data_IF_416061957995
#
_entry.id   IF_416061957995
#
_cell.length_a   1.000
_cell.length_b   1.000
_cell.length_c   1.000
_cell.angle_alpha   90.00
_cell.angle_beta   90.00
_cell.angle_gamma   90.00
#
_symmetry.space_group_name_H-M   'P 1'
#
loop_
_entity.id
_entity.type
_entity.pdbx_description
1 polymer ?
#
# COMPACT_ATOMS: atom_id res chain seq x y z
N UNK A 1 -42.80 -20.36 12.20
CA UNK A 1 -41.10 -20.60 12.86
C UNK A 1 -41.15 -20.54 13.96
N UNK A 2 -40.96 -21.51 14.82
CA UNK A 2 -40.62 -21.18 16.50
C UNK A 2 -39.48 -20.66 16.59
N UNK A 3 -39.19 -19.97 17.88
CA UNK A 3 -38.10 -19.48 18.35
C UNK A 3 -36.70 -20.52 18.06
N UNK A 4 -36.92 -21.53 18.20
CA UNK A 4 -35.73 -22.89 17.72
C UNK A 4 -35.08 -22.43 16.54
N UNK A 5 -36.16 -21.84 15.54
CA UNK A 5 -35.56 -22.04 14.00
C UNK A 5 -35.31 -20.79 13.77
N UNK A 6 -35.69 -19.41 14.60
CA UNK A 6 -34.60 -18.59 14.77
C UNK A 6 -33.06 -18.66 15.07
N UNK A 7 -32.92 -19.09 16.65
CA UNK A 7 -31.73 -19.53 17.18
C UNK A 7 -30.66 -20.16 15.77
N UNK A 8 -31.55 -21.26 15.16
CA UNK A 8 -30.90 -22.37 14.61
C UNK A 8 -30.22 -21.20 13.61
N UNK A 9 -31.09 -20.68 12.88
CA UNK A 9 -30.66 -19.57 11.63
C UNK A 9 -29.70 -18.45 12.18
N UNK A 10 -29.53 -17.71 13.35
CA UNK A 10 -28.71 -17.06 13.72
C UNK A 10 -27.25 -17.76 13.94
N UNK A 11 -27.43 -18.80 14.37
CA UNK A 11 -26.34 -19.41 14.50
C UNK A 11 -25.10 -19.80 13.80
N UNK A 12 -26.01 -20.13 12.39
CA UNK A 12 -25.35 -20.21 11.28
C UNK A 12 -25.50 -18.83 10.05
N UNK A 13 -25.72 -18.18 10.50
CA UNK A 13 -25.17 -16.70 10.15
C UNK A 13 -24.08 -16.10 10.58
N UNK A 14 -23.62 -16.03 12.27
CA UNK A 14 -22.46 -16.31 12.64
C UNK A 14 -21.85 -17.19 12.35
N UNK A 15 -21.88 -18.05 12.26
CA UNK A 15 -20.73 -19.32 11.76
C UNK A 15 -20.00 -19.04 10.61
N UNK A 16 -20.71 -18.71 9.42
CA UNK A 16 -20.18 -17.61 8.17
C UNK A 16 -19.49 -16.61 8.23
N UNK A 17 -20.11 -15.36 8.88
CA UNK A 17 -19.40 -14.21 9.39
C UNK A 17 -18.02 -14.28 10.39
N UNK A 18 -17.75 -14.97 10.84
CA UNK A 18 -16.75 -15.20 11.92
C UNK A 18 -15.38 -15.65 10.85
N UNK A 19 -15.19 -16.08 9.86
CA UNK A 19 -14.11 -16.25 9.44
C UNK A 19 -13.43 -14.86 8.55
N UNK A 20 -14.40 -14.50 8.17
CA UNK A 20 -14.37 -13.01 7.27
C UNK A 20 -14.16 -11.94 8.26
N UNK A 21 -14.78 -11.78 9.59
CA UNK A 21 -14.29 -10.87 10.66
C UNK A 21 -13.01 -11.29 11.42
N UNK A 22 -13.01 -12.06 11.63
CA UNK A 22 -11.37 -12.56 11.59
C UNK A 22 -10.25 -12.41 11.18
N UNK A 23 -10.27 -12.76 9.84
CA UNK A 23 -9.17 -12.43 8.67
C UNK A 23 -8.93 -10.59 8.51
N UNK A 24 -10.38 -10.00 8.81
CA UNK A 24 -10.26 -8.42 8.75
C UNK A 24 -9.08 -8.06 9.91
N UNK A 25 -9.93 -8.45 11.30
CA UNK A 25 -9.02 -8.29 12.52
C UNK A 25 -7.46 -9.12 12.41
N UNK A 26 -7.00 -9.62 12.00
CA UNK A 26 -6.09 -9.93 11.79
C UNK A 26 -5.12 -9.26 10.88
N UNK A 27 -5.68 -8.50 9.53
CA UNK A 27 -5.00 -7.41 8.60
C UNK A 27 -4.66 -6.32 9.34
N UNK A 28 -5.72 -5.57 10.54
CA UNK A 28 -5.62 -5.07 11.03
C UNK A 28 -4.14 -4.47 11.54
N UNK A 29 -4.21 -5.85 12.33
CA UNK A 29 -3.82 -5.77 13.80
C UNK A 29 -2.05 -6.21 12.80
N UNK A 30 -1.77 -6.39 11.56
CA UNK A 30 -0.15 -6.45 10.94
C UNK A 30 -0.05 -5.08 10.37
N UNK A 31 -1.33 -4.61 9.96
CA UNK A 31 -0.99 -2.78 9.04
C UNK A 31 -0.69 -2.34 10.85
N UNK A 32 -1.11 -2.35 12.05
CA UNK A 32 -0.35 -1.21 13.17
C UNK A 32 1.11 -1.65 13.33
N UNK A 33 1.25 -2.80 13.08
CA UNK A 33 2.40 -3.24 13.55
C UNK A 33 3.36 -2.77 12.84
N UNK A 34 2.98 -3.06 11.43
CA UNK A 34 3.87 -2.33 10.27
C UNK A 34 4.15 -0.88 10.26
N UNK A 35 2.75 -0.16 10.86
CA UNK A 35 3.00 1.23 11.01
C UNK A 35 3.96 1.06 12.15
N UNK A 36 3.56 0.87 12.93
CA UNK A 36 5.06 0.97 14.38
C UNK A 36 6.52 0.45 14.06
N UNK A 37 6.54 -0.42 13.03
CA UNK A 37 7.76 -0.28 12.39
C UNK A 37 8.43 0.59 11.96
N UNK A 38 7.71 0.89 11.10
CA UNK A 38 7.80 2.39 10.21
C UNK A 38 8.10 3.49 10.66
N UNK A 39 7.65 3.39 12.00
CA UNK A 39 8.12 5.10 12.87
C UNK A 39 9.34 4.79 13.78
N UNK A 40 9.16 3.72 14.20
CA UNK A 40 10.57 2.99 14.73
C UNK A 40 11.78 3.45 13.92
N UNK A 41 11.52 3.03 12.33
CA UNK A 41 13.00 3.35 11.90
C UNK A 41 12.99 4.35 11.66
N UNK A 42 11.60 5.31 11.02
CA UNK A 42 11.66 6.69 11.03
C UNK A 42 12.63 7.56 12.33
N UNK A 43 12.24 7.30 13.24
CA UNK A 43 13.06 8.18 14.24
C UNK A 43 14.08 7.80 14.87
N UNK A 44 14.72 6.18 14.28
CA UNK A 44 15.98 5.52 14.28
C UNK A 44 17.10 6.29 13.81
N UNK A 45 16.63 6.60 13.03
CA UNK A 45 17.13 8.14 11.53
C UNK A 45 16.72 9.49 12.10
N UNK A 46 16.28 9.81 13.25
CA UNK A 46 16.26 10.76 13.49
C UNK A 46 14.88 11.75 12.79
N UNK A 47 14.11 10.78 11.80
CA UNK A 47 13.24 11.43 11.11
C UNK A 47 11.69 11.81 11.89
N UNK A 48 11.07 12.64 11.50
CA UNK A 48 9.69 12.66 12.10
C UNK A 48 8.26 12.22 10.98
N UNK A 49 7.96 11.09 11.03
CA UNK A 49 7.09 11.03 10.08
C UNK A 49 5.54 11.19 10.27
N UNK A 50 5.27 12.44 9.16
CA UNK A 50 3.75 13.38 9.73
C UNK A 50 3.16 12.51 9.00
N UNK A 51 2.96 12.19 7.80
CA UNK A 51 2.33 11.25 6.65
C UNK A 51 2.67 9.79 6.64
N UNK A 52 1.60 9.05 7.32
CA UNK A 52 1.88 7.37 7.04
C UNK A 52 0.83 6.83 6.78
N UNK A 53 1.37 6.05 5.70
CA UNK A 53 0.00 4.76 5.74
C UNK A 53 0.70 3.35 5.37
N UNK A 54 -0.44 2.44 6.12
CA UNK A 54 0.03 0.73 5.95
C UNK A 54 -1.22 0.07 5.23
N UNK A 55 -0.51 -1.02 4.48
CA UNK A 55 -1.82 -1.74 3.84
C UNK A 55 -1.74 -2.87 3.80
N UNK A 56 -2.47 -3.94 3.09
CA UNK A 56 -2.34 -5.39 2.92
C UNK A 56 -1.58 -6.43 3.92
N UNK A 57 -1.45 -5.55 4.99
CA UNK A 57 -0.09 -6.74 6.04
C UNK A 57 1.14 -6.66 5.83
N UNK A 58 1.63 -5.79 4.87
CA UNK A 58 3.06 -6.42 3.88
C UNK A 58 3.75 -4.89 3.88
N UNK A 59 2.64 -3.76 3.47
CA UNK A 59 3.13 -2.65 2.91
C UNK A 59 3.15 -1.41 3.49
N UNK A 60 3.79 -0.46 3.89
CA UNK A 60 4.13 0.93 4.74
C UNK A 60 4.74 1.92 4.01
N UNK A 61 4.33 3.21 4.29
CA UNK A 61 5.27 4.33 3.42
C UNK A 61 5.04 5.27 4.06
N UNK A 62 5.50 5.85 4.27
CA UNK A 62 6.17 7.15 5.43
C UNK A 62 6.29 8.44 4.79
N UNK A 63 6.78 9.55 5.04
CA UNK A 63 6.96 11.26 4.88
C UNK A 63 7.27 11.67 6.24
N UNK A 64 8.70 12.61 5.96
CA UNK A 64 8.92 13.63 6.82
C UNK A 64 9.06 14.94 5.93
N UNK A 65 8.32 15.37 5.57
CA UNK A 65 8.32 16.24 4.39
C UNK A 65 9.51 17.86 4.91
N UNK A 66 9.82 17.88 6.29
CA UNK A 66 10.52 18.94 6.40
C UNK A 66 11.92 18.26 6.31
N UNK A 67 12.51 16.92 6.27
CA UNK A 67 13.62 16.42 6.06
C UNK A 67 13.29 15.88 4.44
N UNK A 68 12.21 16.10 3.83
CA UNK A 68 12.02 15.39 2.22
C UNK A 68 12.73 14.60 1.96
N UNK A 69 12.34 13.34 2.72
CA UNK A 69 12.93 12.04 3.03
C UNK A 69 11.25 11.50 3.43
N UNK A 70 11.82 9.90 2.08
CA UNK A 70 10.56 8.97 2.43
C UNK A 70 11.02 7.54 2.73
N UNK A 71 10.57 6.73 3.55
CA UNK A 71 10.85 5.24 3.94
C UNK A 71 9.70 4.56 3.24
N UNK A 72 9.30 3.85 2.34
CA UNK A 72 8.54 2.61 2.49
C UNK A 72 9.19 1.25 2.84
N UNK A 73 8.54 0.35 3.42
CA UNK A 73 7.97 -0.95 4.26
C UNK A 73 7.76 -1.69 3.27
N UNK A 74 8.49 -3.11 2.56
CA UNK A 74 8.07 -3.76 1.99
C UNK A 74 7.95 -5.45 2.62
N UNK A 75 6.95 -5.75 3.34
CA UNK A 75 7.06 -7.71 3.83
C UNK A 75 7.56 -8.80 2.32
N UNK A 76 8.61 -9.43 2.37
CA UNK A 76 8.86 -10.64 2.05
C UNK A 76 9.07 -11.47 2.58
N UNK A 77 7.85 -12.50 2.66
CA UNK A 77 8.50 -13.52 2.97
C UNK A 77 7.94 -12.90 5.10
N UNK A 78 8.90 -13.49 5.57
CA UNK A 78 9.58 -13.37 7.18
C UNK A 78 10.22 -11.64 7.26
N UNK A 79 10.62 -11.13 6.19
CA UNK A 79 12.01 -10.38 6.11
C UNK A 79 10.96 -8.96 5.74
N UNK A 80 11.53 -8.01 6.02
CA UNK A 80 10.64 -6.56 6.25
C UNK A 80 12.26 -5.83 5.23
N UNK A 81 11.77 -5.41 3.52
CA UNK A 81 12.66 -5.09 3.03
C UNK A 81 12.34 -3.07 3.51
N UNK A 82 13.13 -2.36 3.34
CA UNK A 82 13.22 -0.74 3.94
C UNK A 82 14.01 -0.25 2.96
N UNK A 83 13.69 0.78 2.36
CA UNK A 83 13.63 1.70 1.30
C UNK A 83 14.07 3.12 1.98
N UNK A 84 14.76 3.77 1.76
CA UNK A 84 15.14 5.04 2.26
C UNK A 84 15.32 6.23 1.00
N UNK A 85 14.74 7.14 0.35
CA UNK A 85 14.33 7.81 -0.70
C UNK A 85 14.97 9.16 0.13
N UNK A 86 15.50 10.04 -0.62
CA UNK A 86 15.60 11.60 -0.38
C UNK A 86 14.78 12.71 -1.71
N UNK A 87 14.02 13.02 -1.35
CA UNK A 87 12.76 13.64 -2.21
C UNK A 87 13.35 14.82 -3.19
N UNK A 88 14.86 15.17 -2.12
CA UNK A 88 15.53 16.57 -2.71
C UNK A 88 16.38 15.96 -3.93
N UNK A 89 16.49 14.68 -4.36
CA UNK A 89 17.07 13.85 -5.23
C UNK A 89 16.00 13.22 -6.98
N UNK A 90 14.89 13.64 -6.56
CA UNK A 90 13.64 13.27 -7.30
C UNK A 90 13.16 14.47 -8.03
N UNK A 91 13.27 13.98 -9.35
CA UNK A 91 12.32 14.91 -10.56
C UNK A 91 11.28 14.99 -10.34
N UNK A 92 10.07 13.84 -10.74
CA UNK A 92 8.82 13.34 -10.53
C UNK A 92 8.43 11.78 -10.02
N UNK A 93 7.49 12.23 -9.44
CA UNK A 93 6.76 10.94 -9.26
C UNK A 93 5.05 10.97 -10.03
N UNK A 94 5.18 9.68 -10.27
CA UNK A 94 4.23 9.30 -10.92
C UNK A 94 3.24 7.63 -10.47
N UNK A 95 1.98 7.33 -10.99
CA UNK A 95 1.51 5.85 -10.38
C UNK A 95 1.53 5.66 -12.02
N UNK A 96 1.83 3.87 -11.64
CA UNK A 96 2.04 3.10 -12.58
C UNK A 96 1.30 2.37 -12.81
N UNK A 97 0.24 1.37 -13.46
CA UNK A 97 -0.54 0.79 -13.51
C UNK A 97 -0.07 -0.51 -14.40
N UNK A 98 -0.30 -1.67 -13.92
CA UNK A 98 0.56 -2.95 -15.39
C UNK A 98 -1.15 -3.54 -15.16
N UNK A 99 -1.74 -3.81 -16.35
CA UNK A 99 -2.44 -4.52 -16.49
C UNK A 99 -2.85 -5.27 -17.80
N UNK A 100 -3.45 -6.72 -18.02
CA UNK A 100 -3.69 -7.55 -19.19
C UNK A 100 -5.13 -6.93 -19.33
N UNK A 101 -5.66 -7.57 -20.97
CA UNK A 101 -6.96 -7.98 -21.11
C UNK A 101 -6.83 -9.46 -21.79
N UNK A 102 -8.14 -9.63 -21.27
CA UNK A 102 -8.17 -11.23 -21.34
C UNK A 102 -9.38 -11.60 -22.34
N UNK A 103 -9.72 -12.52 -22.99
CA UNK A 103 -10.58 -12.94 -23.66
C UNK A 103 -11.77 -13.86 -23.21
N UNK A 104 -12.58 -13.34 -22.60
CA UNK A 104 -13.54 -14.01 -22.12
C UNK A 104 -14.99 -15.04 -23.11
N UNK A 105 -15.68 -15.74 -22.89
CA UNK A 105 -16.84 -16.24 -23.95
C UNK A 105 -17.81 -15.05 -23.96
N UNK A 106 -17.79 -14.13 -22.69
CA UNK A 106 -18.69 -12.92 -22.75
C UNK A 106 -18.16 -11.95 -23.23
N UNK A 107 -17.18 -11.78 -23.80
CA UNK A 107 -16.07 -10.77 -24.33
C UNK A 107 -14.82 -10.36 -23.72
N UNK A 108 -14.37 -9.55 -22.87
CA UNK A 108 -13.34 -8.88 -22.70
C UNK A 108 -12.67 -8.71 -21.40
N UNK A 109 -12.28 -8.77 -20.38
CA UNK A 109 -12.17 -8.78 -19.04
C UNK A 109 -10.59 -7.88 -19.14
N UNK A 110 -10.51 -6.87 -18.07
CA UNK A 110 -9.56 -6.26 -17.72
C UNK A 110 -8.91 -6.67 -16.19
N UNK A 111 -7.81 -7.21 -16.02
CA UNK A 111 -7.14 -7.54 -14.82
C UNK A 111 -6.15 -6.84 -14.77
N UNK A 112 -5.87 -6.12 -13.35
CA UNK A 112 -5.04 -4.74 -13.32
C UNK A 112 -3.76 -5.96 -12.73
N UNK A 113 -2.57 -6.18 -12.99
CA UNK A 113 -1.65 -6.93 -12.60
C UNK A 113 -0.70 -6.18 -11.78
N UNK A 114 -0.46 -4.98 -11.92
CA UNK A 114 0.34 -4.52 -10.65
C UNK A 114 -0.05 -2.79 -10.63
N UNK A 115 0.11 -2.47 -9.18
CA UNK A 115 -0.03 -0.88 -9.31
C UNK A 115 1.51 -0.13 -8.47
N UNK A 116 1.97 0.25 -8.63
CA UNK A 116 3.27 1.24 -8.78
C UNK A 116 3.17 2.90 -8.15
N UNK A 117 3.91 2.76 -7.63
CA UNK A 117 4.35 4.13 -7.28
C UNK A 117 5.44 4.26 -8.00
N UNK A 118 5.93 4.91 -9.14
CA UNK A 118 7.44 5.02 -9.78
C UNK A 118 8.28 6.63 -9.57
N UNK A 119 9.08 6.38 -8.41
CA UNK A 119 9.93 7.55 -8.97
C UNK A 119 11.16 8.17 -9.35
N UNK A 120 11.21 8.84 -9.91
CA UNK A 120 12.09 9.14 -10.75
C UNK A 120 13.25 10.13 -10.22
N UNK A 121 14.53 9.89 -10.80
CA UNK A 121 15.69 10.84 -10.39
C UNK A 121 15.96 11.83 -11.17
N UNK A 122 16.17 13.08 -10.74
CA UNK A 122 16.96 14.43 -11.72
C UNK A 122 18.14 13.79 -12.18
N UNK A 123 18.97 12.67 -11.34
CA UNK A 123 20.45 12.42 -11.97
C UNK A 123 19.68 11.22 -13.28
N UNK A 124 19.93 11.10 -14.52
CA UNK A 124 18.92 10.46 -15.47
C UNK A 124 19.87 9.22 -15.53
N UNK A 125 20.92 9.67 -14.87
CA UNK A 125 22.04 7.93 -14.54
C UNK A 125 21.31 6.70 -13.83
N UNK A 126 20.73 6.92 -12.72
CA UNK A 126 19.74 6.19 -11.96
C UNK A 126 18.20 5.76 -12.63
N UNK A 127 18.14 4.69 -12.64
CA UNK A 127 16.91 3.51 -13.01
C UNK A 127 15.76 4.52 -12.47
N UNK A 128 14.51 4.75 -12.46
CA UNK A 128 13.42 4.89 -11.62
C UNK A 128 13.31 3.86 -10.84
N UNK A 129 12.78 4.40 -9.26
CA UNK A 129 12.63 3.47 -8.29
C UNK A 129 10.96 3.28 -8.68
N UNK A 130 10.61 1.46 -8.00
CA UNK A 130 9.47 1.32 -8.25
C UNK A 130 8.91 0.52 -6.76
N UNK A 131 8.19 1.56 -5.90
CA UNK A 131 7.51 1.24 -4.74
C UNK A 131 6.17 0.29 -4.98
N UNK A 132 6.42 -1.14 -4.76
CA UNK A 132 4.88 -1.89 -4.79
C UNK A 132 3.84 -1.50 -4.05
N UNK A 133 2.61 -0.98 -4.56
CA UNK A 133 1.28 -1.08 -3.86
C UNK A 133 0.02 -2.01 -4.03
N UNK A 134 0.64 -2.61 -5.52
CA UNK A 134 -0.14 -4.10 -5.52
C UNK A 134 0.34 -5.00 -6.16
N UNK A 135 0.16 -6.34 -6.54
CA UNK A 135 1.00 -7.48 -7.24
C UNK A 135 -0.22 -8.44 -6.90
N UNK A 136 -0.69 -8.33 -8.05
CA UNK A 136 -1.51 -10.31 -8.65
C UNK A 136 -1.12 -11.10 -8.15
N UNK A 137 -0.13 -11.29 -8.29
CA UNK A 137 0.83 -12.67 -7.93
C UNK A 137 1.02 -13.01 -6.46
N UNK A 138 0.88 -11.96 -5.89
CA UNK A 138 1.00 -11.48 -4.12
C UNK A 138 -0.29 -11.38 -3.74
N UNK A 139 -1.48 -10.55 -4.12
CA UNK A 139 -2.52 -10.28 -3.82
C UNK A 139 -3.47 -10.48 -4.33
N UNK A 140 -4.68 -11.43 -4.06
CA UNK A 140 -5.26 -11.76 -5.65
C UNK A 140 -6.56 -10.46 -5.75
N UNK A 141 -7.06 -10.21 -4.52
CA UNK A 141 -7.77 -8.71 -5.17
C UNK A 141 -7.36 -6.86 -5.26
N UNK A 142 -7.70 -6.77 -5.91
CA UNK A 142 -7.09 -5.07 -5.67
C UNK A 142 -8.65 -4.49 -5.07
N UNK A 143 -7.73 -3.61 -4.38
CA UNK A 143 -9.20 -3.02 -3.06
C UNK A 143 -8.73 -1.47 -3.57
N UNK A 144 -7.95 -0.78 -3.17
CA UNK A 144 -7.82 0.91 -2.45
C UNK A 144 -6.42 1.24 -3.02
N UNK A 145 -5.58 0.12 -3.43
CA UNK A 145 -4.58 0.33 -3.46
C UNK A 145 -3.97 1.86 -4.36
N UNK A 146 -4.93 1.20 -5.62
CA UNK A 146 -4.86 2.45 -6.57
C UNK A 146 -5.00 3.84 -6.28
N UNK A 147 -6.26 4.21 -5.51
CA UNK A 147 -6.45 5.53 -5.13
C UNK A 147 -5.34 5.92 -3.69
N UNK A 148 -4.76 5.14 -3.41
CA UNK A 148 -3.93 5.06 -2.37
C UNK A 148 -2.18 5.63 -2.99
N UNK A 149 -1.91 5.21 -4.14
CA UNK A 149 -1.24 5.46 -4.67
C UNK A 149 -1.26 6.92 -5.53
N UNK A 150 -2.76 6.93 -5.89
CA UNK A 150 -2.63 8.56 -6.80
C UNK A 150 -2.54 9.85 -5.18
N UNK A 151 -3.17 9.29 -4.04
CA UNK A 151 -2.94 9.68 -3.46
C UNK A 151 -0.95 10.28 -2.97
N UNK A 152 -0.54 9.43 -2.59
CA UNK A 152 1.10 9.57 -2.48
C UNK A 152 1.50 10.14 -3.33
N UNK A 153 1.07 10.01 -4.78
CA UNK A 153 1.78 10.95 -5.46
C UNK A 153 1.33 12.16 -5.72
N UNK A 154 0.49 12.46 -5.39
CA UNK A 154 0.08 13.95 -5.16
C UNK A 154 0.87 14.48 -4.12
N UNK A 155 0.63 13.93 -2.49
CA UNK A 155 1.64 13.96 -1.82
C UNK A 155 3.21 14.59 -2.08
N UNK A 156 3.61 13.99 -2.68
CA UNK A 156 5.26 14.12 -2.71
C UNK A 156 5.33 14.66 -4.21
N UNK A 157 4.42 14.76 -5.26
CA UNK A 157 4.63 15.92 -6.22
C UNK A 157 4.17 17.44 -5.68
N UNK A 158 3.59 17.68 -4.72
CA UNK A 158 3.61 19.00 -3.90
C UNK A 158 4.98 19.09 -3.08
N UNK A 159 5.52 18.11 -2.46
CA UNK A 159 6.46 18.42 -1.80
C UNK A 159 7.35 19.18 -2.81
N UNK A 160 7.95 18.33 -4.15
CA UNK A 160 8.55 18.59 -5.10
C UNK A 160 8.25 19.85 -5.51
N UNK A 161 7.14 20.56 -5.67
CA UNK A 161 6.84 21.77 -6.15
C UNK A 161 7.15 22.59 -5.32
N UNK A 162 7.40 22.76 -4.34
CA UNK A 162 7.61 23.45 -2.72
C UNK A 162 9.04 23.69 -2.66
N UNK A 163 10.25 22.62 -4.12
CA UNK A 163 11.30 22.79 -4.32
C UNK A 163 11.82 24.38 -5.28
N UNK A 164 10.20 23.97 -5.74
CA UNK A 164 10.83 25.06 -7.22
C UNK A 164 10.13 26.72 -7.24
N UNK A 165 9.86 26.57 -5.82
CA UNK A 165 9.63 28.20 -5.60
C UNK A 165 10.52 28.59 -4.86
#
# INVERSE_FOLDING_TARGET
MGIIGYVIVFGLVLLILSPIIAGHFKNVRKDKLLLETLKNSGSAKGLSLTMTDSWKGAYAIGIDPEKRRLIYLRKAGESIQEELEDLSSVSDCRVDITSRTEKTPNGSMTVVEAVNLIIRYIDKTLSDKKLEFFNNKVFHSLAGERALAEKWQKKISSILQTKNR
#
